data_IF_750467332288
#
_entry.id   IF_750467332288
#
_cell.length_a   1.000
_cell.length_b   1.000
_cell.length_c   1.000
_cell.angle_alpha   90.00
_cell.angle_beta   90.00
_cell.angle_gamma   90.00
#
_symmetry.space_group_name_H-M   'P 1'
#
loop_
_entity.id
_entity.type
_entity.pdbx_description
1 polymer ?
#
# COMPACT_ATOMS: atom_id res chain seq x y z
N UNK A 1 -16.34 42.14 -66.17
CA UNK A 1 -15.27 43.19 -65.45
C UNK A 1 -14.42 42.55 -64.34
N UNK A 2 -13.46 42.71 -64.23
CA UNK A 2 -12.33 42.49 -63.75
C UNK A 2 -11.99 40.87 -63.00
N UNK A 3 -11.16 39.87 -62.09
CA UNK A 3 -9.36 40.17 -62.57
C UNK A 3 -8.92 39.59 -61.58
N UNK A 4 -7.81 38.71 -62.44
CA UNK A 4 -7.45 37.57 -61.69
C UNK A 4 -6.40 37.97 -60.75
N UNK A 5 -6.44 37.19 -59.31
CA UNK A 5 -4.38 37.23 -58.92
C UNK A 5 -4.61 37.20 -57.64
N UNK A 6 -3.72 35.91 -57.17
CA UNK A 6 -2.73 35.72 -56.38
C UNK A 6 -2.96 34.84 -55.09
N UNK A 7 -1.50 34.64 -55.12
CA UNK A 7 -1.72 33.09 -53.83
C UNK A 7 -1.01 33.73 -52.12
N UNK A 8 -0.99 32.88 -51.13
CA UNK A 8 -0.85 32.51 -50.13
C UNK A 8 0.44 33.09 -49.24
N UNK A 9 -0.31 33.39 -48.18
CA UNK A 9 0.44 33.40 -46.75
C UNK A 9 -0.14 32.84 -45.17
N UNK A 10 0.38 31.76 -44.84
CA UNK A 10 1.52 31.60 -43.86
C UNK A 10 0.77 32.42 -42.53
N UNK A 11 0.50 31.42 -41.87
CA UNK A 11 0.20 31.75 -40.47
C UNK A 11 -0.06 31.21 -39.41
N UNK A 12 1.23 31.45 -38.11
CA UNK A 12 1.49 30.97 -37.25
C UNK A 12 0.12 30.66 -35.74
N UNK A 13 -0.06 29.67 -35.44
CA UNK A 13 -0.89 29.71 -34.74
C UNK A 13 -0.23 29.62 -33.11
N UNK A 14 -0.76 30.85 -32.55
CA UNK A 14 0.02 31.27 -30.84
C UNK A 14 -1.34 30.87 -30.30
N UNK A 15 -1.09 29.51 -29.64
CA UNK A 15 -1.79 29.17 -28.24
C UNK A 15 -1.57 29.79 -27.04
N UNK A 16 -1.98 30.27 -26.21
CA UNK A 16 -1.88 30.57 -25.16
C UNK A 16 -3.96 30.02 -24.65
N UNK A 17 -3.40 29.85 -22.96
CA UNK A 17 -4.53 29.56 -21.77
C UNK A 17 -5.02 27.82 -22.30
N UNK A 18 -4.46 27.14 -21.07
CA UNK A 18 -5.45 26.18 -20.02
C UNK A 18 -4.67 25.46 -19.68
N UNK A 19 -3.93 25.35 -18.39
CA UNK A 19 -4.27 25.52 -17.24
C UNK A 19 -4.94 24.01 -16.61
N UNK A 20 -4.06 22.31 -17.49
CA UNK A 20 -4.44 21.32 -16.55
C UNK A 20 -3.70 21.36 -15.65
N UNK A 21 -3.70 21.74 -14.24
CA UNK A 21 -3.62 21.67 -13.01
C UNK A 21 -3.84 20.27 -12.67
N UNK A 22 -2.62 19.20 -13.01
CA UNK A 22 -2.15 17.96 -13.34
C UNK A 22 -2.21 18.31 -11.42
N UNK A 23 -2.71 18.22 -10.50
CA UNK A 23 -2.65 18.44 -8.80
C UNK A 23 -2.08 16.59 -8.83
N UNK A 24 -0.86 16.22 -8.75
CA UNK A 24 -0.04 15.09 -8.55
C UNK A 24 -0.70 14.54 -7.41
N UNK A 25 -1.31 13.70 -7.60
CA UNK A 25 -2.11 12.82 -6.37
C UNK A 25 -0.44 11.86 -6.51
N UNK A 26 0.13 12.48 -4.69
CA UNK A 26 0.78 12.11 -4.20
C UNK A 26 0.32 10.99 -3.60
N UNK A 27 0.30 9.99 -3.85
CA UNK A 27 0.26 8.50 -3.08
C UNK A 27 1.47 8.71 -2.20
N UNK A 28 1.18 8.78 -1.04
CA UNK A 28 2.07 9.09 -0.11
C UNK A 28 2.78 7.33 0.54
N UNK A 29 2.98 6.85 -0.51
CA UNK A 29 3.89 5.13 -0.06
C UNK A 29 4.55 5.32 1.02
N UNK A 30 3.97 4.89 2.16
CA UNK A 30 5.01 4.89 3.03
C UNK A 30 5.93 3.59 3.03
N UNK A 31 7.20 4.41 2.51
CA UNK A 31 8.41 2.46 2.80
C UNK A 31 8.55 2.12 4.04
N UNK A 32 8.52 0.87 4.14
CA UNK A 32 9.38 0.04 5.10
C UNK A 32 11.34 0.46 5.23
N UNK A 33 12.01 1.13 5.85
CA UNK A 33 13.40 1.28 6.04
C UNK A 33 13.70 -0.01 6.93
N UNK A 34 13.20 -0.59 7.86
CA UNK A 34 13.48 -1.85 8.34
C UNK A 34 12.47 -2.71 8.95
N UNK A 35 12.53 -3.85 8.90
CA UNK A 35 11.57 -5.13 9.28
C UNK A 35 12.02 -6.24 9.93
N UNK A 36 12.01 -6.40 11.19
CA UNK A 36 12.33 -7.14 11.89
C UNK A 36 11.10 -8.19 12.60
N UNK A 37 11.90 -9.03 12.68
CA UNK A 37 11.23 -10.24 13.09
C UNK A 37 11.57 -10.41 14.96
N UNK A 38 11.30 -9.92 15.73
CA UNK A 38 11.47 -9.94 16.98
C UNK A 38 10.87 -11.23 17.81
N UNK A 39 11.30 -12.29 17.71
CA UNK A 39 10.89 -13.24 18.15
C UNK A 39 10.66 -13.58 19.63
N UNK A 40 11.65 -12.85 20.54
CA UNK A 40 11.33 -12.94 21.67
C UNK A 40 9.71 -11.56 22.30
N UNK A 41 9.34 -11.52 21.76
CA UNK A 41 8.01 -10.83 21.74
C UNK A 41 6.95 -10.71 21.31
N UNK A 42 7.18 -12.56 20.17
CA UNK A 42 6.22 -12.58 18.74
C UNK A 42 5.65 -11.39 18.00
N UNK A 43 6.46 -10.39 17.56
CA UNK A 43 5.97 -9.34 16.79
C UNK A 43 6.58 -9.20 15.61
N UNK A 44 6.21 -8.69 14.66
CA UNK A 44 6.56 -8.08 13.42
C UNK A 44 7.11 -6.42 13.98
N UNK A 45 7.84 -5.73 13.55
CA UNK A 45 8.83 -4.71 14.00
C UNK A 45 8.69 -4.02 12.51
N UNK A 46 8.20 -2.78 12.56
CA UNK A 46 8.38 -2.09 11.30
C UNK A 46 8.60 -0.72 11.30
N UNK A 47 10.18 -0.33 10.65
CA UNK A 47 10.29 1.45 10.92
C UNK A 47 10.24 1.47 9.67
N UNK A 48 9.63 2.87 9.53
CA UNK A 48 8.84 3.13 7.96
C UNK A 48 9.49 4.88 7.92
N UNK A 49 9.89 5.09 6.67
CA UNK A 49 10.50 6.11 6.13
C UNK A 49 10.00 7.60 6.74
N UNK A 50 8.45 7.44 7.04
CA UNK A 50 8.42 9.05 8.03
C UNK A 50 8.58 8.83 9.41
N UNK A 51 9.83 8.26 10.03
CA UNK A 51 9.95 7.73 10.94
C UNK A 51 8.86 7.30 12.56
N UNK A 52 7.87 6.40 11.17
CA UNK A 52 6.65 5.74 12.58
C UNK A 52 7.32 4.47 12.46
N UNK A 53 6.92 3.81 13.73
CA UNK A 53 7.03 2.68 14.21
C UNK A 53 6.08 1.66 14.49
N UNK A 54 5.59 0.58 13.54
CA UNK A 54 4.43 -0.12 13.99
C UNK A 54 5.28 -1.42 14.33
N UNK A 55 4.79 -1.84 15.44
CA UNK A 55 4.68 -3.81 16.19
C UNK A 55 3.72 -4.22 16.07
N UNK A 56 3.44 -5.30 15.13
CA UNK A 56 2.65 -5.76 14.80
C UNK A 56 2.74 -7.34 15.77
N UNK A 57 1.76 -7.63 15.99
CA UNK A 57 1.72 -8.86 16.79
C UNK A 57 1.68 -10.20 15.62
N UNK A 58 2.23 -11.48 16.09
CA UNK A 58 2.28 -12.68 14.71
C UNK A 58 0.57 -12.88 14.47
N UNK A 59 -0.17 -13.25 15.58
CA UNK A 59 -1.60 -13.46 16.00
C UNK A 59 -2.24 -12.62 14.99
N UNK A 60 -1.73 -11.31 15.15
CA UNK A 60 -2.55 -10.19 14.76
C UNK A 60 -2.63 -10.02 12.81
N UNK A 61 -1.40 -10.10 12.52
CA UNK A 61 -0.53 -10.21 10.69
C UNK A 61 -1.13 -11.29 10.33
N UNK A 62 -1.38 -12.61 11.21
CA UNK A 62 -1.85 -14.00 10.67
C UNK A 62 -3.04 -13.79 10.41
N UNK A 63 -4.00 -12.84 11.73
CA UNK A 63 -5.47 -13.40 11.68
C UNK A 63 -5.96 -12.29 10.67
N UNK A 64 -4.90 -11.41 9.73
CA UNK A 64 -5.27 -10.22 8.89
C UNK A 64 -4.59 -10.64 7.62
N UNK A 65 -4.38 -12.27 7.26
CA UNK A 65 -3.55 -12.66 6.08
C UNK A 65 -4.74 -12.18 5.11
N UNK A 66 -4.19 -11.29 4.08
CA UNK A 66 -4.74 -11.04 2.69
C UNK A 66 -4.86 -12.13 1.40
N UNK A 67 -4.40 -13.47 1.89
CA UNK A 67 -5.08 -14.54 0.73
C UNK A 67 -6.11 -14.56 0.49
N UNK A 68 -6.38 -15.46 -0.14
CA UNK A 68 -7.58 -15.57 -1.49
C UNK A 68 -8.25 -17.09 0.09
N UNK A 69 -7.54 -17.95 0.51
CA UNK A 69 -8.26 -18.57 1.50
C UNK A 69 -8.67 -18.14 2.79
N UNK A 70 -8.31 -17.11 3.00
CA UNK A 70 -8.38 -16.40 4.59
C UNK A 70 -9.46 -15.21 3.77
N UNK A 71 -9.47 -14.50 3.04
CA UNK A 71 -10.49 -13.16 2.54
C UNK A 71 -11.47 -13.58 2.00
N UNK A 72 -11.05 -14.81 0.85
CA UNK A 72 -12.18 -14.93 -0.32
C UNK A 72 -11.90 -13.85 -1.33
N UNK A 73 -12.43 -13.97 -2.44
CA UNK A 73 -12.67 -13.33 -3.05
C UNK A 73 -13.13 -11.45 -3.27
N UNK A 74 -13.70 -11.32 -2.24
CA UNK A 74 -14.54 -10.22 -1.77
C UNK A 74 -13.60 -8.78 -1.31
N UNK A 75 -13.89 -7.66 -1.42
CA UNK A 75 -13.10 -6.56 -0.78
C UNK A 75 -13.51 -6.59 0.80
N UNK A 76 -13.95 -7.06 1.87
CA UNK A 76 -14.21 -6.85 2.83
C UNK A 76 -12.94 -8.11 3.60
N UNK A 77 -12.35 -7.01 4.66
CA UNK A 77 -11.10 -7.83 5.46
C UNK A 77 -12.30 -8.19 7.01
N UNK A 78 -11.87 -9.63 7.15
CA UNK A 78 -11.86 -10.12 8.51
C UNK A 78 -10.94 -10.74 9.23
N UNK A 79 -10.74 -11.02 9.98
CA UNK A 79 -10.48 -10.48 11.09
C UNK A 79 -10.59 -12.49 11.62
N UNK A 80 -9.38 -13.29 11.23
CA UNK A 80 -9.74 -14.88 11.87
C UNK A 80 -8.80 -14.88 13.00
N UNK A 81 -9.09 -15.46 14.18
CA UNK A 81 -8.40 -15.42 15.29
C UNK A 81 -7.56 -17.23 14.83
N UNK A 82 -6.13 -16.69 15.43
CA UNK A 82 -5.28 -18.11 14.65
C UNK A 82 -4.37 -17.72 16.33
N UNK A 83 -5.17 -18.05 17.52
CA UNK A 83 -3.72 -18.01 19.00
C UNK A 83 -2.53 -18.42 18.61
N UNK A 84 -2.37 -19.67 17.83
CA UNK A 84 -1.36 -20.72 17.99
C UNK A 84 -0.20 -19.86 16.65
N UNK A 85 0.04 -18.66 16.20
CA UNK A 85 -0.08 -18.37 15.12
C UNK A 85 1.89 -18.27 15.40
N UNK A 86 2.81 -18.87 14.53
CA UNK A 86 3.95 -18.45 14.63
C UNK A 86 4.77 -18.00 13.15
N UNK A 87 5.36 -17.15 13.00
CA UNK A 87 5.75 -16.50 11.38
C UNK A 87 7.36 -17.59 11.69
N UNK A 88 7.70 -18.01 10.48
CA UNK A 88 8.96 -18.73 10.18
C UNK A 88 9.72 -17.80 9.39
N UNK A 89 9.28 -17.20 7.98
CA UNK A 89 10.06 -16.33 6.93
C UNK A 89 8.94 -14.82 7.38
N UNK A 90 9.97 -14.01 6.50
CA UNK A 90 9.82 -12.89 5.93
C UNK A 90 10.10 -12.55 4.29
N UNK A 91 9.59 -12.59 3.72
CA UNK A 91 10.17 -12.55 2.41
C UNK A 91 9.79 -11.46 1.27
N UNK A 92 10.81 -10.45 0.78
CA UNK A 92 10.15 -9.89 0.00
C UNK A 92 9.23 -9.75 -1.45
N UNK A 93 8.43 -9.00 -1.86
CA UNK A 93 7.81 -9.25 -3.17
C UNK A 93 7.45 -7.80 -3.33
N UNK A 94 8.81 -8.31 -4.64
CA UNK A 94 9.30 -6.76 -5.43
C UNK A 94 9.94 -5.74 -4.33
N UNK A 95 9.49 -4.71 -4.57
CA UNK A 95 9.30 -3.36 -3.84
C UNK A 95 8.50 -2.78 -3.42
N UNK A 96 7.19 -3.37 -3.18
CA UNK A 96 5.70 -3.07 -2.66
C UNK A 96 5.07 -3.90 -1.84
N UNK A 97 5.70 -4.87 -1.43
CA UNK A 97 5.46 -5.78 -0.42
C UNK A 97 6.27 -6.62 0.52
N UNK A 98 5.72 -7.93 1.12
CA UNK A 98 6.25 -9.15 1.62
C UNK A 98 4.82 -9.84 1.90
N UNK A 99 5.85 -11.13 2.17
CA UNK A 99 5.24 -12.65 1.77
C UNK A 99 5.48 -13.15 3.76
N UNK A 100 4.43 -13.43 4.18
CA UNK A 100 4.97 -14.06 5.40
C UNK A 100 4.48 -15.57 5.31
N UNK A 101 5.81 -16.51 5.61
CA UNK A 101 5.76 -17.89 6.22
C UNK A 101 5.38 -18.30 7.27
N UNK A 102 3.84 -19.13 7.45
CA UNK A 102 3.55 -19.08 9.09
C UNK A 102 3.60 -20.37 8.75
N UNK A 103 3.61 -20.78 10.29
CA UNK A 103 3.97 -22.86 11.12
C UNK A 103 2.96 -23.43 10.79
N UNK A 104 1.75 -22.84 10.24
CA UNK A 104 0.23 -23.46 9.48
C UNK A 104 0.58 -23.87 8.07
N UNK A 105 1.42 -23.79 7.58
CA UNK A 105 1.64 -23.79 5.79
C UNK A 105 1.08 -22.30 5.26
N UNK A 106 0.18 -21.88 5.93
CA UNK A 106 0.41 -20.26 5.17
C UNK A 106 1.57 -19.29 4.62
N UNK A 107 1.21 -19.26 3.45
CA UNK A 107 2.69 -18.85 2.05
C UNK A 107 2.26 -18.16 1.59
N UNK A 108 1.40 -17.75 0.71
CA UNK A 108 0.57 -16.93 -0.34
C UNK A 108 -0.15 -15.90 0.09
N UNK A 109 -0.23 -15.02 1.39
CA UNK A 109 -0.36 -13.65 1.60
C UNK A 109 0.35 -12.69 1.02
N UNK A 110 -0.03 -11.71 0.15
CA UNK A 110 0.47 -10.62 -0.04
C UNK A 110 0.25 -9.22 0.83
N UNK A 111 1.06 -8.90 1.47
CA UNK A 111 0.95 -7.78 2.19
C UNK A 111 1.71 -6.70 1.75
N UNK A 112 0.60 -6.00 0.78
CA UNK A 112 1.39 -4.82 0.65
C UNK A 112 1.84 -3.68 1.72
N UNK A 113 2.71 -2.97 1.52
CA UNK A 113 3.26 -1.70 2.66
C UNK A 113 2.38 -0.85 2.82
N UNK A 114 1.38 -0.23 1.99
CA UNK A 114 -0.39 0.34 2.28
C UNK A 114 -0.89 -0.27 3.41
N UNK A 115 -1.27 -1.77 3.17
CA UNK A 115 -1.52 -2.91 3.47
C UNK A 115 -1.44 -3.10 5.06
N UNK A 116 -0.08 -3.16 5.06
CA UNK A 116 0.91 -3.07 6.30
C UNK A 116 0.34 -2.04 7.36
N UNK A 117 0.83 -0.79 6.88
CA UNK A 117 0.38 0.41 7.17
C UNK A 117 -0.87 0.66 7.79
N UNK A 118 -2.18 0.33 6.71
CA UNK A 118 -3.38 0.34 7.22
C UNK A 118 -3.97 -0.78 8.59
N UNK A 119 -2.87 -1.56 8.65
CA UNK A 119 -2.92 -2.66 9.41
C UNK A 119 -2.32 -2.19 11.29
N UNK A 120 -1.53 -0.89 11.21
CA UNK A 120 -0.73 -0.79 12.51
C UNK A 120 -1.83 -0.67 13.57
N UNK A 121 -1.55 -1.53 15.01
CA UNK A 121 -2.44 -1.43 15.87
C UNK A 121 -2.03 -0.40 16.88
N UNK A 122 -0.92 0.52 16.85
CA UNK A 122 -0.53 1.42 17.32
C UNK A 122 -1.75 2.57 17.83
N UNK A 123 -1.82 3.54 19.02
CA UNK A 123 -3.17 4.05 19.33
C UNK A 123 -3.00 4.75 18.20
N UNK A 124 -2.39 5.57 17.98
CA UNK A 124 -2.33 7.16 16.54
C UNK A 124 -2.85 6.46 15.52
N UNK A 125 -3.01 4.92 15.47
CA UNK A 125 -2.78 4.42 13.78
C UNK A 125 -4.71 3.84 14.13
N UNK A 126 -5.17 3.17 15.14
CA UNK A 126 -6.77 3.02 15.39
C UNK A 126 -7.57 3.89 15.05
N UNK A 127 -7.47 5.06 16.34
CA UNK A 127 -8.17 6.34 15.91
C UNK A 127 -8.52 6.78 14.50
N UNK A 128 -7.32 6.37 13.51
CA UNK A 128 -7.91 6.69 12.64
C UNK A 128 -8.47 5.99 11.67
N UNK A 129 -8.66 4.70 12.01
CA UNK A 129 -9.69 3.81 11.41
C UNK A 129 -11.42 4.11 11.78
N UNK A 130 -11.53 4.83 12.47
CA UNK A 130 -12.90 4.94 13.10
C UNK A 130 -13.24 6.31 12.08
N UNK A 131 -12.67 7.29 11.33
CA UNK A 131 -13.13 8.46 11.01
C UNK A 131 -12.97 8.01 9.76
N UNK A 132 -12.34 6.84 9.03
CA UNK A 132 -12.56 6.62 7.33
C UNK A 132 -13.25 5.74 7.14
N UNK A 133 -14.17 5.16 8.01
CA UNK A 133 -15.60 3.87 8.26
C UNK A 133 -16.98 4.83 8.08
#
# INVERSE_FOLDING_TARGET
MHDRNRRRSGGTLTLALQLYYWHEVRVNRRFPIEINHVKAEAIVRIVWDDGHIGNYPEEYLRGYCPCALCQGHGASRNFISVPEAKLLDIRPVGNYAIEFHWHDGHSTGIYTYDYLRSLCPCPTCEDHHAEDA
#
